data_IF_178411631143
#
_entry.id   IF_178411631143
#
_cell.length_a   1.000
_cell.length_b   1.000
_cell.length_c   1.000
_cell.angle_alpha   90.00
_cell.angle_beta   90.00
_cell.angle_gamma   90.00
#
_symmetry.space_group_name_H-M   'P 1'
#
loop_
_entity.id
_entity.type
_entity.pdbx_description
1 polymer ?
#
# COMPACT_ATOMS: atom_id res chain seq x y z
N UNK A 1 16.02 -11.17 23.74
CA UNK A 1 15.04 -9.65 22.27
C UNK A 1 15.76 -10.08 21.32
N UNK A 2 16.15 -10.67 20.91
CA UNK A 2 15.69 -11.18 19.89
C UNK A 2 14.79 -11.86 19.24
N UNK A 3 14.40 -13.02 19.87
CA UNK A 3 13.19 -13.63 19.00
C UNK A 3 12.01 -12.89 19.01
N UNK A 4 12.14 -11.86 19.53
CA UNK A 4 10.56 -11.00 19.28
C UNK A 4 11.46 -10.00 18.24
N UNK A 5 12.22 -9.85 18.08
CA UNK A 5 12.82 -9.07 16.01
C UNK A 5 12.31 -10.00 15.65
N UNK A 6 12.74 -11.42 15.65
CA UNK A 6 12.34 -12.30 14.47
C UNK A 6 10.98 -12.16 14.12
N UNK A 7 10.35 -12.82 15.49
CA UNK A 7 8.66 -12.37 15.08
C UNK A 7 8.31 -11.36 14.59
N UNK A 8 9.05 -9.79 14.77
CA UNK A 8 8.48 -8.42 14.19
C UNK A 8 8.48 -8.56 12.57
N UNK A 9 9.99 -8.97 12.90
CA UNK A 9 10.67 -9.28 11.37
C UNK A 9 9.44 -9.99 10.26
N UNK A 10 9.42 -11.03 10.81
CA UNK A 10 8.81 -12.15 9.98
C UNK A 10 6.65 -11.24 9.84
N UNK A 11 6.32 -10.65 10.65
CA UNK A 11 5.38 -10.16 10.06
C UNK A 11 5.43 -8.89 9.23
N UNK A 12 6.68 -8.42 9.32
CA UNK A 12 6.98 -7.20 8.53
C UNK A 12 6.91 -7.64 7.24
N UNK A 13 7.61 -9.07 6.93
CA UNK A 13 7.86 -9.62 5.39
C UNK A 13 6.09 -10.11 5.20
N UNK A 14 5.53 -10.99 5.70
CA UNK A 14 4.09 -11.48 5.70
C UNK A 14 3.38 -10.34 5.07
N UNK A 15 3.63 -8.38 6.09
CA UNK A 15 2.71 -7.47 5.22
C UNK A 15 3.27 -7.21 3.85
N UNK A 16 4.37 -6.72 3.83
CA UNK A 16 5.13 -6.52 2.38
C UNK A 16 4.46 -7.40 1.39
N UNK A 17 4.14 -9.13 1.83
CA UNK A 17 3.69 -9.84 0.68
C UNK A 17 2.02 -9.79 0.51
N UNK A 18 1.65 -9.96 1.62
CA UNK A 18 -0.14 -10.23 1.40
C UNK A 18 -0.41 -8.40 0.77
N UNK A 19 0.33 -7.53 1.13
CA UNK A 19 -0.25 -5.94 0.27
C UNK A 19 0.54 -5.96 -1.05
N UNK A 20 1.30 -6.47 -1.26
CA UNK A 20 2.10 -6.50 -2.72
C UNK A 20 0.60 -7.23 -3.56
N UNK A 21 0.47 -8.78 -2.79
CA UNK A 21 -0.04 -9.59 -3.41
C UNK A 21 -1.82 -8.78 -3.28
N UNK A 22 -1.81 -8.03 -2.59
CA UNK A 22 -3.33 -7.31 -2.68
C UNK A 22 -3.40 -6.18 -3.41
N UNK A 23 -2.40 -5.45 -3.86
CA UNK A 23 -2.18 -4.66 -5.29
C UNK A 23 -2.43 -5.13 -6.44
N UNK A 24 -2.17 -6.77 -6.30
CA UNK A 24 -2.04 -7.29 -8.20
C UNK A 24 -3.61 -7.73 -7.77
N UNK A 25 -3.98 -8.21 -6.63
CA UNK A 25 -5.41 -8.97 -7.45
C UNK A 25 -6.66 -7.62 -6.91
N UNK A 26 -6.10 -7.26 -6.13
CA UNK A 26 -7.28 -6.12 -6.08
C UNK A 26 -6.51 -4.55 -7.21
N UNK A 27 -7.54 -4.96 -8.20
CA UNK A 27 -6.93 -3.97 -9.11
C UNK A 27 -7.42 -2.51 -8.84
N UNK A 28 -8.03 -1.98 -8.49
CA UNK A 28 -9.13 -0.96 -7.75
C UNK A 28 -8.40 -0.61 -6.45
N UNK A 29 -7.28 -1.08 -6.10
CA UNK A 29 -6.45 -0.72 -4.74
C UNK A 29 -6.54 1.07 -5.06
N UNK A 30 -6.66 1.48 -3.91
CA UNK A 30 -6.24 3.10 -3.39
C UNK A 30 -4.79 3.31 -3.30
N UNK A 31 -4.19 4.28 -3.41
CA UNK A 31 -2.99 4.98 -3.31
C UNK A 31 -2.42 5.22 -2.11
N UNK A 32 -3.38 5.12 -1.15
CA UNK A 32 -2.79 4.03 0.42
C UNK A 32 -2.82 2.86 0.23
N UNK A 33 -3.17 2.01 0.24
CA UNK A 33 -2.97 0.39 -0.15
C UNK A 33 -1.77 0.25 -0.78
N UNK A 34 -1.42 0.87 -2.19
CA UNK A 34 -0.43 1.12 -3.06
C UNK A 34 0.50 1.49 -2.31
N UNK A 35 0.63 2.63 -1.76
CA UNK A 35 2.09 2.83 -0.66
C UNK A 35 2.23 2.69 0.57
N UNK A 36 1.17 1.53 1.20
CA UNK A 36 1.32 0.81 1.95
C UNK A 36 2.40 -0.49 1.75
N UNK A 37 1.83 -0.85 0.68
CA UNK A 37 2.95 -2.22 -0.16
C UNK A 37 4.22 -1.72 -0.40
N UNK A 38 4.47 -0.30 -1.06
CA UNK A 38 5.68 0.00 -1.46
C UNK A 38 6.63 -0.02 0.13
N UNK A 39 6.12 1.15 1.10
CA UNK A 39 6.71 1.04 2.11
C UNK A 39 6.79 -0.17 2.48
N UNK A 40 6.07 -0.93 3.19
CA UNK A 40 6.88 -2.25 3.35
C UNK A 40 7.85 -3.31 2.76
N UNK A 41 7.33 -3.11 1.87
CA UNK A 41 8.57 -3.91 0.49
C UNK A 41 10.01 -3.37 0.70
N UNK A 42 9.69 -2.00 0.54
CA UNK A 42 11.30 -0.87 1.10
C UNK A 42 11.99 -1.34 2.66
N UNK A 43 11.25 -1.26 3.36
CA UNK A 43 11.66 -1.09 4.67
C UNK A 43 11.95 -2.87 5.22
N UNK A 44 11.03 -3.37 4.40
CA UNK A 44 11.64 -4.78 4.83
C UNK A 44 12.98 -5.62 3.96
N UNK A 45 13.41 -5.01 2.91
CA UNK A 45 14.36 -5.20 2.34
C UNK A 45 15.80 -4.20 2.94
N UNK A 46 15.57 -3.39 3.56
CA UNK A 46 16.58 -1.86 3.60
C UNK A 46 16.56 -2.43 5.46
N UNK A 47 15.77 -3.10 5.84
CA UNK A 47 16.10 -4.05 7.33
C UNK A 47 16.78 -5.01 6.98
N UNK A 48 16.70 -5.79 6.13
CA UNK A 48 17.28 -7.26 5.64
C UNK A 48 18.67 -6.62 5.75
N UNK A 49 18.95 -5.99 4.51
CA UNK A 49 20.60 -5.48 4.06
C UNK A 49 21.14 -4.69 4.91
N UNK A 50 20.85 -3.94 6.02
CA UNK A 50 21.43 -2.95 6.50
C UNK A 50 22.14 -3.53 7.88
N UNK A 51 21.55 -5.01 8.24
CA UNK A 51 22.04 -5.88 9.16
C UNK A 51 21.36 -5.04 10.25
N UNK A 52 20.56 -4.16 10.31
CA UNK A 52 20.08 -3.52 11.89
C UNK A 52 19.66 -4.62 12.88
N UNK A 53 19.20 -4.09 14.24
CA UNK A 53 18.49 -5.04 14.98
C UNK A 53 17.21 -5.24 14.68
N UNK A 54 16.79 -6.23 14.26
CA UNK A 54 15.62 -6.76 13.79
C UNK A 54 14.18 -6.07 14.63
N UNK A 55 14.31 -5.75 16.15
CA UNK A 55 13.49 -5.34 17.17
C UNK A 55 12.95 -4.15 16.20
N UNK A 56 13.61 -2.85 15.13
CA UNK A 56 12.86 -1.90 14.44
C UNK A 56 12.04 -2.29 13.54
N UNK A 57 11.87 -3.06 13.30
CA UNK A 57 10.31 -4.00 12.75
C UNK A 57 9.26 -3.53 13.53
N UNK A 58 8.93 -3.66 14.51
CA UNK A 58 7.92 -3.68 15.31
C UNK A 58 7.54 -1.79 14.92
N UNK A 59 8.61 -1.08 14.80
CA UNK A 59 8.21 0.46 14.83
C UNK A 59 8.08 1.14 13.29
N UNK A 60 8.87 0.21 12.50
CA UNK A 60 8.32 -0.13 11.22
C UNK A 60 6.84 -0.27 10.36
N UNK A 61 6.30 -1.29 11.19
CA UNK A 61 5.21 -1.66 10.88
C UNK A 61 4.29 -0.72 11.49
N UNK A 62 4.39 -0.23 12.81
CA UNK A 62 3.47 0.70 13.61
C UNK A 62 3.81 2.19 12.35
N UNK A 63 5.09 2.78 11.81
CA UNK A 63 4.80 3.80 11.38
C UNK A 63 4.23 3.44 10.12
N UNK A 64 4.60 2.29 9.01
CA UNK A 64 3.53 2.22 7.89
C UNK A 64 2.01 2.42 7.85
N UNK A 65 1.29 1.87 9.28
CA UNK A 65 0.30 1.90 9.30
C UNK A 65 -0.38 3.79 9.25
N UNK A 66 0.73 4.05 9.94
CA UNK A 66 0.68 5.83 10.12
C UNK A 66 0.65 6.32 8.75
N UNK A 67 1.64 6.14 8.41
CA UNK A 67 2.04 6.58 7.04
C UNK A 67 0.63 6.20 6.12
N UNK A 68 0.17 5.19 5.93
CA UNK A 68 -1.34 5.13 5.30
C UNK A 68 -2.19 5.40 5.42
N UNK A 69 -2.62 6.12 6.82
CA UNK A 69 -3.94 6.78 7.57
C UNK A 69 -3.43 8.20 6.97
N UNK A 70 -2.23 8.98 6.96
CA UNK A 70 -1.76 10.19 6.45
C UNK A 70 -1.99 10.34 5.11
N UNK A 71 -1.25 9.28 4.76
CA UNK A 71 -1.71 9.62 2.77
C UNK A 71 -3.08 9.46 2.56
N UNK A 72 -4.23 8.97 2.99
CA UNK A 72 -5.46 9.22 3.46
C UNK A 72 -5.90 10.37 3.86
N UNK A 73 -5.33 10.53 4.45
CA UNK A 73 -5.61 12.43 4.85
C UNK A 73 -5.02 13.02 4.15
N UNK A 74 -4.05 13.26 2.95
CA UNK A 74 -3.93 13.88 2.31
C UNK A 74 -4.42 14.23 0.95
N UNK A 75 -5.29 12.73 0.70
CA UNK A 75 -6.10 12.75 -0.41
C UNK A 75 -7.25 13.84 -0.18
N UNK A 76 -7.76 14.19 0.54
CA UNK A 76 -9.03 15.01 1.15
C UNK A 76 -8.56 16.45 1.47
N UNK A 77 -7.04 17.01 2.40
CA UNK A 77 -6.86 18.04 2.58
C UNK A 77 -5.91 19.08 2.11
N UNK A 78 -5.22 18.20 1.17
CA UNK A 78 -4.10 18.61 -0.40
C UNK A 78 -3.67 17.86 -1.04
N UNK A 79 -4.73 17.83 -2.12
CA UNK A 79 -5.05 17.15 -3.27
C UNK A 79 -3.81 17.50 -4.29
N UNK A 80 -3.16 18.40 -4.13
CA UNK A 80 -1.76 18.61 -4.96
C UNK A 80 -0.96 17.96 -4.47
N UNK A 81 -0.34 17.73 -3.35
CA UNK A 81 0.82 17.27 -2.83
C UNK A 81 0.61 16.08 -2.77
N UNK A 82 -1.03 15.14 -3.04
CA UNK A 82 -1.08 13.72 -2.72
C UNK A 82 -1.38 13.59 -4.27
N UNK A 83 -1.19 14.24 -5.87
CA UNK A 83 -0.64 13.76 -6.76
C UNK A 83 0.69 13.18 -7.18
N UNK A 84 1.38 13.58 -6.29
CA UNK A 84 3.22 13.54 -6.46
C UNK A 84 2.87 11.69 -5.74
N UNK A 85 2.04 11.28 -4.98
CA UNK A 85 2.13 9.82 -4.13
C UNK A 85 1.25 9.01 -5.29
N UNK A 86 0.31 9.88 -6.02
CA UNK A 86 -0.83 9.10 -6.88
C UNK A 86 0.26 8.37 -7.91
N UNK A 87 1.06 9.56 -8.52
CA UNK A 87 1.99 9.04 -9.85
C UNK A 87 3.16 7.96 -8.93
N UNK A 88 3.79 7.99 -8.12
CA UNK A 88 4.89 6.79 -7.39
C UNK A 88 3.84 5.86 -7.73
N UNK A 89 2.55 5.86 -6.46
CA UNK A 89 1.65 4.64 -6.40
C UNK A 89 1.07 3.85 -8.22
N UNK A 90 0.94 4.64 -8.82
CA UNK A 90 1.23 4.11 -10.04
C UNK A 90 1.99 3.48 -10.87
N UNK A 91 3.20 4.11 -11.14
CA UNK A 91 4.49 3.44 -11.30
C UNK A 91 4.73 1.95 -10.22
N UNK A 92 4.53 2.18 -8.92
CA UNK A 92 4.68 1.07 -8.38
C UNK A 92 4.09 -0.12 -8.59
N UNK A 93 2.09 0.03 -8.60
CA UNK A 93 1.52 -0.82 -9.15
C UNK A 93 1.52 -1.37 -10.84
N UNK A 94 2.13 -0.60 -11.83
CA UNK A 94 2.28 -0.72 -13.17
C UNK A 94 2.88 -2.05 -12.61
N UNK A 95 4.27 -2.19 -12.29
CA UNK A 95 5.02 -3.02 -11.87
C UNK A 95 4.88 -4.49 -11.50
N UNK A 96 3.84 -4.24 -10.04
CA UNK A 96 3.26 -5.25 -9.32
C UNK A 96 2.33 -6.11 -10.30
N UNK A 97 1.62 -5.52 -11.51
CA UNK A 97 0.79 -5.79 -12.24
C UNK A 97 1.08 -6.23 -13.84
N UNK A 98 2.24 -6.29 -14.03
CA UNK A 98 2.96 -6.85 -14.86
C UNK A 98 2.23 -7.99 -15.88
N UNK A 99 2.08 -8.23 -16.83
CA UNK A 99 1.04 -9.15 -17.53
C UNK A 99 -0.13 -9.12 -17.33
N UNK A 100 -1.22 -7.96 -16.74
CA UNK A 100 -2.61 -7.90 -16.77
C UNK A 100 -2.75 -6.63 -17.53
N UNK A 101 -3.55 -6.80 -18.47
CA UNK A 101 -4.42 -6.19 -19.74
C UNK A 101 -4.76 -4.97 -19.03
N UNK A 102 -4.11 -3.84 -19.65
CA UNK A 102 -4.67 -2.34 -19.14
C UNK A 102 -6.54 -2.14 -19.34
N UNK A 103 -7.37 -2.92 -20.35
CA UNK A 103 -8.51 -2.81 -19.78
C UNK A 103 -9.51 -3.58 -18.96
N UNK A 104 -8.36 -4.64 -18.54
CA UNK A 104 -8.84 -5.20 -17.24
C UNK A 104 -9.34 -4.15 -15.81
N UNK A 105 -7.89 -3.18 -16.21
CA UNK A 105 -7.55 -2.59 -14.41
C UNK A 105 -8.40 -1.68 -14.64
N UNK A 106 -8.66 -0.59 -16.00
CA UNK A 106 -10.01 0.30 -16.14
C UNK A 106 -11.10 -0.14 -15.72
N UNK A 107 -11.83 -1.36 -16.18
CA UNK A 107 -13.02 -1.95 -15.97
C UNK A 107 -12.68 -2.09 -14.54
N UNK A 108 -12.01 -2.75 -13.63
CA UNK A 108 -11.82 -2.90 -12.54
C UNK A 108 -11.97 -1.27 -11.72
N UNK A 109 -11.38 -0.90 -12.05
CA UNK A 109 -11.72 0.51 -11.51
C UNK A 109 -12.65 1.60 -11.72
N UNK A 110 -13.67 1.68 -12.66
CA UNK A 110 -14.79 2.07 -13.14
C UNK A 110 -15.75 1.68 -12.46
N UNK A 111 -15.49 0.40 -12.47
CA UNK A 111 -16.73 -0.74 -11.53
C UNK A 111 -16.84 -0.16 -10.10
N UNK A 112 -15.50 0.06 -9.53
CA UNK A 112 -15.81 0.17 -8.09
C UNK A 112 -15.92 1.79 -8.15
N UNK A 113 -15.48 2.81 -8.45
CA UNK A 113 -16.82 4.03 -9.13
C UNK A 113 -17.77 4.32 -8.85
N UNK A 114 -18.21 3.67 -10.14
CA UNK A 114 -19.90 3.17 -10.28
C UNK A 114 -20.46 3.01 -8.27
N UNK A 115 -19.64 1.88 -8.12
CA UNK A 115 -20.21 1.20 -6.74
C UNK A 115 -19.75 2.19 -5.83
N UNK A 116 -18.78 3.67 -5.79
CA UNK A 116 -18.85 4.02 -4.72
C UNK A 116 -19.99 5.62 -5.08
N UNK A 117 -20.78 6.20 -6.12
CA UNK A 117 -21.42 6.59 -6.50
C UNK A 117 -22.84 6.37 -6.17
N UNK A 118 -23.43 4.67 -6.23
CA UNK A 118 -24.31 4.19 -6.03
C UNK A 118 -24.49 4.45 -4.42
N UNK A 119 -23.38 4.03 -3.62
CA UNK A 119 -23.42 3.88 -2.02
C UNK A 119 -23.42 5.33 -1.48
N UNK A 120 -22.73 6.51 -2.34
CA UNK A 120 -23.44 7.77 -1.63
C UNK A 120 -25.07 8.14 -2.26
N UNK A 121 -25.19 7.92 -3.41
CA UNK A 121 -26.73 8.39 -3.61
C UNK A 121 -27.57 7.40 -2.55
N UNK A 122 -27.41 6.34 -2.03
CA UNK A 122 -28.36 5.45 -0.69
C UNK A 122 -28.28 6.09 0.24
N UNK A 123 -27.39 6.35 0.52
CA UNK A 123 -26.72 7.57 1.79
C UNK A 123 -27.39 8.89 2.11
N UNK A 124 -27.99 9.08 1.43
CA UNK A 124 -28.52 10.38 0.73
C UNK A 124 -30.51 10.17 0.80
#
# INVERSE_FOLDING_TARGET
>A
MEILGYVGFSILIFLAFTWTIGVRVQLAAGVPTIFGALFFLIAAFVLFVSGLNKLHSLWIVLTGFCLIFFINLLSIYAPFVYGIFQLIASVFADIVRVGIPEEKIRAAQDADARAAIERWREKQ
#
